data_IF_673127341683
#
_entry.id   IF_673127341683
#
_cell.length_a   1.000
_cell.length_b   1.000
_cell.length_c   1.000
_cell.angle_alpha   90.00
_cell.angle_beta   90.00
_cell.angle_gamma   90.00
#
_symmetry.space_group_name_H-M   'P 1'
#
loop_
_entity.id
_entity.type
_entity.pdbx_description
1 polymer ?
#
# COMPACT_ATOMS: atom_id res chain seq x y z
N UNK A 1 9.37 -1.88 21.12
CA UNK A 1 8.11 -2.11 20.05
C UNK A 1 8.54 -2.00 18.80
N UNK A 2 8.01 -2.23 17.89
CA UNK A 2 8.49 -2.61 16.44
C UNK A 2 7.33 -2.45 15.26
N UNK A 3 6.99 -0.95 14.89
CA UNK A 3 5.74 -0.65 14.59
C UNK A 3 6.15 -0.46 13.04
N UNK A 4 5.33 -0.91 11.63
CA UNK A 4 5.21 -0.72 10.71
C UNK A 4 4.09 -0.37 9.89
N UNK A 5 4.53 0.75 9.23
CA UNK A 5 3.69 1.85 8.55
C UNK A 5 3.26 1.36 7.20
N UNK A 6 2.32 1.09 6.51
CA UNK A 6 2.19 0.23 5.19
C UNK A 6 1.28 1.79 4.83
N UNK A 7 1.29 2.07 3.19
CA UNK A 7 1.08 3.23 2.82
C UNK A 7 1.19 3.06 0.99
N UNK A 8 0.13 3.33 0.26
CA UNK A 8 0.52 3.08 -1.21
C UNK A 8 1.63 4.13 -1.66
N UNK A 9 1.61 5.25 -0.95
CA UNK A 9 3.01 6.51 -1.21
C UNK A 9 3.63 6.90 0.27
N UNK A 10 5.28 6.70 0.32
CA UNK A 10 5.57 7.67 1.20
C UNK A 10 5.70 8.90 1.72
N UNK A 11 5.99 9.87 0.49
CA UNK A 11 5.58 11.79 1.00
C UNK A 11 5.07 12.11 0.24
N UNK A 12 3.97 11.53 -0.74
CA UNK A 12 3.11 11.94 -2.14
C UNK A 12 1.51 11.92 -1.54
N UNK A 13 0.76 12.62 -1.42
CA UNK A 13 -0.12 12.91 -0.83
C UNK A 13 -0.67 13.35 0.83
N UNK A 14 -1.97 13.81 1.04
CA UNK A 14 -1.86 13.81 2.48
C UNK A 14 -1.86 12.38 3.67
N UNK A 15 -2.61 11.55 2.83
CA UNK A 15 -2.20 10.69 4.26
C UNK A 15 -0.89 9.90 3.83
N UNK A 16 -0.52 10.20 2.82
CA UNK A 16 1.08 9.93 3.25
C UNK A 16 1.63 10.24 3.80
N UNK A 17 1.94 11.82 3.60
CA UNK A 17 2.43 12.71 4.74
C UNK A 17 2.70 12.30 5.93
N UNK A 18 0.99 11.99 6.18
CA UNK A 18 0.42 12.09 7.94
C UNK A 18 1.07 10.82 8.28
N UNK A 19 1.15 9.77 7.57
CA UNK A 19 2.02 8.63 8.05
C UNK A 19 3.32 8.68 8.11
N UNK A 20 4.13 9.04 7.25
CA UNK A 20 5.40 9.58 7.20
C UNK A 20 6.23 9.99 8.48
N UNK A 21 5.11 11.68 8.66
CA UNK A 21 5.20 12.33 10.23
C UNK A 21 4.85 11.27 11.60
N UNK A 22 3.68 10.17 11.13
CA UNK A 22 4.02 9.31 12.54
C UNK A 22 5.50 8.52 12.78
N UNK A 23 5.69 8.25 11.39
CA UNK A 23 7.13 7.48 11.50
C UNK A 23 7.96 8.09 11.95
N UNK A 24 8.09 9.12 11.96
CA UNK A 24 9.78 9.73 11.55
C UNK A 24 9.70 10.12 13.60
N UNK A 25 7.77 10.57 13.81
CA UNK A 25 7.98 10.69 15.66
C UNK A 25 8.45 9.38 16.06
N UNK A 26 7.99 8.24 15.94
CA UNK A 26 8.15 7.02 16.74
C UNK A 26 9.62 7.07 16.19
N UNK A 27 10.15 7.31 15.56
CA UNK A 27 11.50 6.99 15.22
C UNK A 27 12.40 7.99 16.63
N UNK A 28 12.18 9.31 16.30
CA UNK A 28 12.38 10.20 17.31
C UNK A 28 12.53 10.16 18.88
N UNK A 29 11.62 9.35 19.14
CA UNK A 29 10.92 8.61 20.23
C UNK A 29 11.94 7.44 20.51
N UNK A 30 12.64 6.80 19.62
CA UNK A 30 13.64 5.56 19.72
C UNK A 30 12.82 4.75 19.19
N UNK A 31 12.02 4.45 19.06
CA UNK A 31 10.98 3.10 18.91
C UNK A 31 11.74 2.80 17.18
N UNK A 32 11.57 1.55 17.37
CA UNK A 32 11.81 0.71 15.76
C UNK A 32 10.52 0.75 14.66
N UNK A 33 11.04 1.71 14.14
CA UNK A 33 9.96 2.39 13.04
C UNK A 33 10.05 2.14 11.81
N UNK A 34 9.57 1.12 10.59
CA UNK A 34 9.57 1.18 9.50
C UNK A 34 8.37 1.55 8.70
N UNK A 35 8.39 2.25 7.06
CA UNK A 35 7.68 2.35 6.08
C UNK A 35 7.45 1.17 4.85
N UNK A 36 6.18 1.04 5.00
CA UNK A 36 6.63 -0.48 3.49
C UNK A 36 5.35 0.69 2.15
N UNK A 37 5.96 0.94 1.55
CA UNK A 37 5.08 1.47 -0.02
C UNK A 37 4.97 0.97 -1.25
N UNK A 38 3.93 1.37 -2.05
CA UNK A 38 4.35 0.54 -3.48
C UNK A 38 4.62 1.80 -4.14
N UNK A 39 4.95 2.77 -3.83
CA UNK A 39 5.30 4.08 -4.49
C UNK A 39 5.83 4.64 -3.65
N UNK A 40 7.90 4.97 -3.88
CA UNK A 40 8.83 5.40 -3.03
C UNK A 40 9.12 6.15 -3.55
N UNK A 41 9.09 7.48 -3.29
CA UNK A 41 9.75 8.71 -3.65
C UNK A 41 10.67 9.68 -2.95
N UNK A 42 10.79 8.75 -1.29
CA UNK A 42 12.01 9.76 -0.46
C UNK A 42 13.22 8.66 -0.83
N UNK A 43 14.39 9.47 -0.08
CA UNK A 43 16.12 8.48 -0.05
C UNK A 43 15.63 8.02 1.49
N UNK A 44 15.06 7.96 2.28
CA UNK A 44 14.83 7.67 3.54
C UNK A 44 15.22 6.38 3.35
N UNK A 45 16.05 5.93 4.05
CA UNK A 45 16.76 4.27 4.41
C UNK A 45 15.95 3.72 5.55
N UNK A 46 14.67 4.20 6.11
CA UNK A 46 13.71 3.24 6.89
C UNK A 46 12.61 3.17 6.07
N UNK A 47 12.60 3.79 5.02
CA UNK A 47 11.13 2.96 3.76
C UNK A 47 11.69 2.28 2.63
N UNK A 48 10.69 1.24 2.57
CA UNK A 48 11.11 0.26 1.92
C UNK A 48 9.75 0.46 0.66
N UNK A 49 10.39 -0.03 -0.39
CA UNK A 49 9.38 -0.20 -1.49
C UNK A 49 9.00 -1.86 -1.52
N UNK A 50 7.82 -1.88 -1.50
CA UNK A 50 7.05 -3.19 -1.45
C UNK A 50 7.47 -3.85 -3.31
N UNK A 51 7.91 -3.51 -4.32
CA UNK A 51 8.53 -3.72 -5.30
C UNK A 51 9.63 -4.65 -5.20
N UNK A 52 9.91 -6.19 -5.00
CA UNK A 52 11.38 -6.69 -5.39
C UNK A 52 11.06 -6.25 -7.22
N UNK A 53 11.61 -6.13 -8.17
CA UNK A 53 11.30 -6.43 -9.39
C UNK A 53 11.23 -7.58 -9.80
N UNK A 54 9.54 -7.71 -10.17
CA UNK A 54 9.20 -8.75 -10.90
C UNK A 54 9.52 -9.79 -12.14
N UNK A 55 10.01 -10.58 -11.92
CA UNK A 55 10.41 -11.31 -13.25
C UNK A 55 9.21 -11.36 -14.25
N UNK A 56 9.75 -11.36 -15.55
CA UNK A 56 8.44 -11.14 -16.87
C UNK A 56 7.27 -11.40 -16.00
N UNK A 57 6.93 -12.62 -15.83
CA UNK A 57 5.71 -13.48 -15.48
C UNK A 57 5.26 -12.47 -14.74
N UNK A 58 5.72 -12.50 -13.46
CA UNK A 58 5.38 -11.29 -12.11
C UNK A 58 4.71 -10.35 -12.79
N UNK A 59 5.30 -9.45 -13.66
CA UNK A 59 5.08 -8.14 -14.09
C UNK A 59 3.69 -8.39 -14.94
N UNK A 60 3.72 -9.55 -15.96
CA UNK A 60 2.54 -10.08 -16.84
C UNK A 60 1.23 -10.02 -15.44
N UNK A 61 1.44 -10.92 -14.62
CA UNK A 61 0.60 -11.47 -13.70
C UNK A 61 -0.13 -10.45 -12.74
N UNK A 62 0.70 -9.45 -12.44
CA UNK A 62 0.62 -7.67 -11.92
C UNK A 62 -0.54 -7.71 -12.68
N UNK A 63 -0.03 -7.27 -14.31
CA UNK A 63 -1.17 -6.53 -14.80
C UNK A 63 -2.23 -6.88 -15.17
N UNK A 64 -2.42 -8.23 -15.34
CA UNK A 64 -3.47 -9.41 -15.55
C UNK A 64 -4.93 -8.91 -14.34
N UNK A 65 -3.84 -9.45 -12.95
CA UNK A 65 -4.91 -9.15 -11.73
C UNK A 65 -5.47 -7.78 -11.64
N UNK A 66 -4.59 -6.57 -12.26
CA UNK A 66 -5.26 -5.07 -11.99
C UNK A 66 -5.95 -4.75 -13.01
N UNK A 67 -5.78 -5.78 -14.42
CA UNK A 67 -7.19 -5.52 -15.48
C UNK A 67 -8.06 -6.16 -15.02
N UNK A 68 -8.34 -7.29 -14.64
CA UNK A 68 -9.15 -8.02 -13.83
C UNK A 68 -10.10 -7.09 -13.06
N UNK A 69 -9.94 -6.82 -11.61
CA UNK A 69 -10.06 -6.21 -10.91
C UNK A 69 -10.93 -5.14 -11.32
N UNK A 70 -10.31 -4.10 -12.54
CA UNK A 70 -10.92 -3.06 -12.95
C UNK A 70 -11.71 -2.73 -13.68
N UNK A 71 -12.31 -4.42 -14.00
CA UNK A 71 -13.19 -4.89 -15.16
C UNK A 71 -14.84 -5.02 -14.47
N UNK A 72 -14.54 -6.00 -13.04
CA UNK A 72 -15.55 -6.39 -12.44
C UNK A 72 -15.88 -4.60 -11.28
N UNK A 73 -14.97 -4.03 -11.50
CA UNK A 73 -15.34 -3.01 -10.47
C UNK A 73 -16.22 -1.67 -11.19
N UNK A 74 -16.23 -2.34 -12.75
CA UNK A 74 -16.51 -1.53 -13.89
C UNK A 74 -18.58 -0.75 -13.92
N UNK A 75 -18.86 -2.30 -13.36
CA UNK A 75 -20.70 -2.25 -13.52
C UNK A 75 -20.73 -1.80 -12.15
N UNK A 76 -20.41 -1.41 -11.04
CA UNK A 76 -20.40 -0.44 -9.68
C UNK A 76 -19.91 0.97 -9.83
N UNK A 77 -19.21 0.63 -10.69
CA UNK A 77 -18.67 2.40 -10.65
C UNK A 77 -19.64 3.29 -11.80
N UNK A 78 -20.14 2.42 -12.71
CA UNK A 78 -21.17 2.83 -13.64
C UNK A 78 -22.60 2.97 -13.12
N UNK A 79 -23.36 2.39 -12.13
CA UNK A 79 -24.32 2.28 -11.50
C UNK A 79 -24.33 2.67 -10.30
N UNK A 80 -22.91 3.52 -9.69
CA UNK A 80 -23.31 4.27 -8.59
C UNK A 80 -23.96 5.45 -8.76
N UNK A 81 -24.87 6.15 -7.79
CA UNK A 81 -25.43 7.50 -8.26
C UNK A 81 -24.30 8.28 -8.10
N UNK A 82 -25.01 9.77 -8.53
CA UNK A 82 -23.96 10.65 -8.60
C UNK A 82 -23.54 11.60 -7.15
N UNK A 83 -22.76 11.76 -6.98
CA UNK A 83 -22.05 12.64 -5.91
C UNK A 83 -21.58 12.20 -4.80
N UNK A 84 -21.65 10.71 -4.56
CA UNK A 84 -21.26 9.56 -3.55
C UNK A 84 -19.59 9.64 -4.10
N UNK A 85 -18.84 9.09 -3.10
CA UNK A 85 -17.23 8.46 -3.70
C UNK A 85 -17.22 7.10 -3.84
N UNK A 86 -16.54 6.51 -4.53
CA UNK A 86 -16.41 5.32 -5.08
C UNK A 86 -16.24 4.35 -4.37
N UNK A 87 -16.55 3.32 -3.36
CA UNK A 87 -15.26 2.61 -2.28
C UNK A 87 -14.61 1.63 -3.52
N UNK A 88 -13.34 1.59 -2.63
CA UNK A 88 -12.05 0.77 -3.08
C UNK A 88 -12.51 -0.93 -2.85
N UNK A 89 -12.10 -1.62 -4.25
CA UNK A 89 -11.82 -3.17 -4.05
C UNK A 89 -11.31 -3.32 -2.90
N UNK A 90 -11.61 -4.92 -2.24
CA UNK A 90 -10.61 -5.48 -1.35
C UNK A 90 -9.13 -5.89 -1.83
N UNK A 91 -9.57 -6.51 -3.69
CA UNK A 91 -7.99 -6.97 -3.62
C UNK A 91 -7.31 -6.09 -4.56
N UNK A 92 -6.20 -6.47 -4.44
CA UNK A 92 -4.75 -6.20 -4.82
C UNK A 92 -4.15 -6.53 -6.12
N UNK A 93 -3.89 -5.64 -7.13
CA UNK A 93 -2.67 -5.75 -8.43
C UNK A 93 -1.23 -6.43 -7.42
N UNK A 94 -1.08 -6.12 -6.73
CA UNK A 94 0.25 -7.15 -5.87
C UNK A 94 -0.48 -8.54 -4.79
N UNK A 95 -1.83 -8.77 -4.93
CA UNK A 95 -2.07 -10.17 -4.28
C UNK A 95 -1.64 -10.00 -2.54
N UNK A 96 -1.16 -11.10 -2.21
CA UNK A 96 -0.02 -11.64 -0.86
C UNK A 96 1.58 -11.09 -1.08
N UNK A 97 1.85 -10.52 -1.99
CA UNK A 97 3.17 -9.63 -1.59
C UNK A 97 3.75 -9.10 -0.81
N UNK A 98 2.39 -8.33 -0.80
CA UNK A 98 2.51 -7.18 0.86
C UNK A 98 2.87 -8.07 2.11
N UNK A 99 1.69 -8.81 2.62
CA UNK A 99 2.22 -9.65 3.70
C UNK A 99 3.17 -10.24 3.78
N UNK A 100 3.77 -11.05 2.43
CA UNK A 100 5.14 -11.61 2.43
C UNK A 100 6.24 -10.90 2.64
N UNK A 101 5.98 -9.80 2.46
CA UNK A 101 7.08 -8.55 2.64
C UNK A 101 7.09 -7.83 3.69
N UNK A 102 5.54 -7.84 4.57
CA UNK A 102 6.27 -7.33 6.14
C UNK A 102 7.98 -7.64 6.71
N UNK A 103 8.21 -6.86 7.38
CA UNK A 103 8.97 -7.12 8.49
C UNK A 103 8.33 -7.22 9.67
N UNK A 104 9.10 -8.15 10.21
CA UNK A 104 8.69 -8.57 11.51
C UNK A 104 8.25 -7.35 12.77
N UNK A 105 7.30 -7.41 12.98
CA UNK A 105 6.85 -6.18 13.68
C UNK A 105 5.63 -6.64 14.97
N UNK A 106 5.38 -5.80 15.85
CA UNK A 106 4.53 -6.05 16.50
C UNK A 106 3.41 -5.27 16.42
N UNK A 107 3.48 -4.46 15.79
CA UNK A 107 2.19 -3.40 15.57
C UNK A 107 2.07 -2.89 13.98
N UNK A 108 1.40 -3.30 13.33
CA UNK A 108 1.38 -2.93 11.54
C UNK A 108 -0.18 -1.69 11.46
N UNK A 109 0.44 -0.34 11.16
CA UNK A 109 -0.62 0.88 10.67
C UNK A 109 -0.55 1.27 9.57
N UNK A 110 -2.02 1.06 8.78
CA UNK A 110 -2.54 0.91 7.67
C UNK A 110 -2.59 2.29 6.92
N UNK A 111 -2.22 3.04 6.18
CA UNK A 111 -2.24 4.39 6.06
C UNK A 111 -2.75 4.42 4.24
N UNK A 112 -3.82 4.74 3.92
CA UNK A 112 -4.56 4.65 2.51
C UNK A 112 -3.90 3.33 1.57
N UNK A 113 -4.58 1.96 2.14
CA UNK A 113 -4.21 0.61 1.25
C UNK A 113 -5.16 0.26 0.48
N UNK A 114 -5.75 0.95 -0.63
CA UNK A 114 -6.99 1.15 -1.46
C UNK A 114 -5.80 0.46 -2.59
N UNK A 115 -6.20 -0.61 -3.28
CA UNK A 115 -5.02 -1.64 -4.23
C UNK A 115 -3.88 -1.32 -4.09
N UNK A 116 -3.33 -1.52 -2.95
CA UNK A 116 -2.32 -2.17 -2.20
C UNK A 116 -2.29 -3.31 -1.40
N UNK A 117 -2.87 -3.48 -0.55
CA UNK A 117 -3.44 -4.90 0.44
C UNK A 117 -4.24 -5.71 0.09
N UNK A 118 -4.11 -6.74 0.03
CA UNK A 118 -4.69 -7.90 -0.23
C UNK A 118 -4.93 -9.18 0.79
N UNK A 119 -6.27 -9.01 0.88
CA UNK A 119 -6.36 -10.32 2.34
C UNK A 119 -7.30 -11.58 2.48
N UNK A 120 -7.62 -11.62 1.23
CA UNK A 120 -8.03 -13.01 0.70
C UNK A 120 -7.29 -13.95 0.37
#
# INVERSE_FOLDING_TARGET
MRVVHVSTNDISGGAARAAYRLHQGLLQLGCASRMVVAHRWSDDPTVQALVSKPGFIGTWQRRWRGWRIRRDMQPYLTTRPPGLEPFSDDRSRYGYELPRALPACDVVTLHWVAGLLDYG
#
